data_IF_038876814349
#
_entry.id   IF_038876814349
#
_cell.length_a   1.000
_cell.length_b   1.000
_cell.length_c   1.000
_cell.angle_alpha   90.00
_cell.angle_beta   90.00
_cell.angle_gamma   90.00
#
_symmetry.space_group_name_H-M   'P 1'
#
loop_
_entity.id
_entity.type
_entity.pdbx_description
1 polymer ?
#
# COMPACT_ATOMS: atom_id res chain seq x y z
N UNK A 1 2.26 -4.70 -0.17
CA UNK A 1 2.31 -3.56 0.10
C UNK A 1 1.41 -2.57 -0.18
N UNK A 2 0.54 -2.19 0.74
CA UNK A 2 -0.46 -0.93 0.28
C UNK A 2 0.03 0.36 0.73
N UNK A 3 0.01 1.21 0.06
CA UNK A 3 0.71 2.63 0.74
C UNK A 3 -0.85 3.56 0.55
N UNK A 4 -0.78 3.95 2.04
CA UNK A 4 -1.68 5.55 2.44
C UNK A 4 -1.00 6.67 1.87
N UNK A 5 -1.11 7.23 0.54
CA UNK A 5 -1.04 8.98 0.42
C UNK A 5 -1.96 9.55 1.21
N UNK A 6 -0.98 10.08 2.24
CA UNK A 6 -1.51 11.70 2.73
C UNK A 6 -0.79 13.24 2.55
N UNK A 7 -1.90 13.47 1.70
CA UNK A 7 -0.88 14.98 1.24
C UNK A 7 -1.74 15.79 2.27
N UNK A 8 -0.80 16.55 3.25
CA UNK A 8 -0.80 17.31 4.28
C UNK A 8 -0.57 18.71 3.22
N UNK A 9 -1.17 19.39 2.62
CA UNK A 9 -1.31 20.43 1.89
C UNK A 9 -1.02 21.58 3.27
N UNK A 10 0.12 22.55 3.01
CA UNK A 10 0.32 23.55 3.50
C UNK A 10 1.40 23.38 4.86
N UNK A 11 2.31 23.29 4.55
CA UNK A 11 3.98 23.77 5.54
C UNK A 11 3.89 25.19 6.11
N UNK A 12 3.35 25.82 6.42
CA UNK A 12 2.96 27.51 7.05
C UNK A 12 2.67 27.81 8.12
N UNK A 13 2.51 26.87 9.19
CA UNK A 13 2.17 26.91 10.59
C UNK A 13 2.71 26.34 11.67
N UNK A 14 3.56 26.60 12.14
CA UNK A 14 4.57 25.38 13.54
C UNK A 14 3.26 26.34 15.06
N UNK A 15 2.53 25.64 14.78
CA UNK A 15 2.34 25.96 16.65
C UNK A 15 1.76 24.53 17.62
N UNK A 16 3.04 23.91 17.97
CA UNK A 16 2.59 22.99 19.23
C UNK A 16 0.69 23.20 19.73
N UNK A 17 0.07 22.32 19.87
CA UNK A 17 -0.99 22.07 20.75
C UNK A 17 -1.55 20.76 21.62
N UNK A 18 -0.56 20.15 22.70
CA UNK A 18 -0.91 19.41 23.42
C UNK A 18 -2.14 19.34 23.82
N UNK A 19 -2.92 18.78 23.76
CA UNK A 19 -4.69 18.94 24.60
C UNK A 19 -4.79 17.53 25.20
N UNK A 20 -4.52 17.30 26.31
CA UNK A 20 -5.09 16.03 27.02
C UNK A 20 -6.67 16.60 27.46
N UNK A 21 -7.67 15.59 27.42
CA UNK A 21 -8.95 15.11 27.79
C UNK A 21 -9.90 16.29 28.05
N UNK A 22 -11.10 16.55 27.81
CA UNK A 22 -12.17 17.06 28.57
C UNK A 22 -13.17 16.36 27.91
N UNK A 23 -13.95 15.34 28.71
CA UNK A 23 -15.11 14.26 28.42
C UNK A 23 -16.02 15.30 28.61
N UNK A 24 -17.22 15.51 27.49
CA UNK A 24 -18.41 16.52 27.96
C UNK A 24 -19.41 15.94 26.32
N UNK A 25 -20.29 15.20 26.84
CA UNK A 25 -21.89 14.67 26.01
C UNK A 25 -21.49 15.43 24.44
N UNK A 26 -22.75 14.56 24.27
CA UNK A 26 -22.96 14.11 22.60
C UNK A 26 -24.08 14.96 22.02
N UNK A 27 -23.64 15.77 21.07
CA UNK A 27 -24.58 16.35 20.47
C UNK A 27 -23.47 17.25 19.55
N UNK A 28 -24.16 17.00 18.33
CA UNK A 28 -23.51 17.66 17.26
C UNK A 28 -21.41 17.56 16.64
N UNK A 29 -21.41 16.58 16.58
CA UNK A 29 -20.02 16.25 15.69
C UNK A 29 -20.28 16.55 13.82
N UNK A 30 -21.03 17.64 13.69
CA UNK A 30 -20.46 18.34 12.34
C UNK A 30 -19.47 17.93 11.90
N UNK A 31 -19.15 17.71 10.76
CA UNK A 31 -17.32 17.68 10.30
C UNK A 31 -17.41 18.23 9.81
N UNK A 32 -16.72 19.57 10.36
CA UNK A 32 -16.32 20.72 10.10
C UNK A 32 -14.61 20.82 10.12
N UNK A 33 -14.01 21.03 9.10
CA UNK A 33 -12.32 21.51 9.63
C UNK A 33 -11.16 20.35 9.70
N UNK A 34 -10.73 19.49 8.92
CA UNK A 34 -10.14 19.07 7.89
C UNK A 34 -9.82 19.24 6.32
N UNK A 35 -10.28 20.26 5.65
CA UNK A 35 -10.14 19.96 4.49
C UNK A 35 -9.49 20.21 3.54
N UNK A 36 -8.53 19.04 3.35
CA UNK A 36 -7.59 18.78 1.95
C UNK A 36 -8.47 19.36 0.91
N UNK A 37 -8.15 20.17 0.03
CA UNK A 37 -8.62 20.75 -0.86
C UNK A 37 -8.56 20.11 -1.97
N UNK A 38 -7.98 19.07 -2.29
CA UNK A 38 -8.05 17.77 -3.32
C UNK A 38 -9.06 16.74 -2.31
N UNK A 39 -9.79 16.04 -3.26
CA UNK A 39 -10.36 14.80 -2.72
C UNK A 39 -9.20 13.63 -2.63
N UNK A 40 -8.88 12.52 -1.65
CA UNK A 40 -8.62 11.35 -1.28
C UNK A 40 -7.92 10.50 -2.96
N UNK A 41 -7.03 10.48 -3.27
CA UNK A 41 -6.89 9.38 -4.54
C UNK A 41 -6.45 8.03 -3.76
N UNK A 42 -7.30 6.47 -4.95
CA UNK A 42 -6.52 5.51 -4.34
C UNK A 42 -6.60 4.72 -5.60
N UNK A 43 -5.03 4.00 -6.17
CA UNK A 43 -5.09 2.80 -7.10
C UNK A 43 -4.33 1.71 -6.89
N UNK A 44 -4.12 0.67 -7.02
CA UNK A 44 -3.07 -0.23 -7.56
C UNK A 44 -1.91 -0.20 -8.24
N UNK A 45 -0.62 -0.03 -7.49
CA UNK A 45 0.28 0.96 -8.34
C UNK A 45 1.41 -0.68 -8.88
N UNK A 46 0.85 -1.53 -8.45
CA UNK A 46 1.91 -2.99 -9.01
C UNK A 46 1.91 -3.84 -7.98
N UNK A 47 2.77 -4.95 -8.23
CA UNK A 47 2.95 -6.15 -7.32
C UNK A 47 3.83 -5.59 -5.82
N UNK A 48 2.97 -5.92 -4.99
CA UNK A 48 3.55 -5.98 -3.58
C UNK A 48 4.64 -6.79 -3.52
N UNK A 49 4.25 -7.74 -2.41
CA UNK A 49 4.96 -8.80 -2.12
C UNK A 49 4.76 -9.79 -3.26
N UNK A 50 4.05 -10.18 -3.58
CA UNK A 50 3.46 -11.71 -4.47
C UNK A 50 4.57 -12.44 -5.50
N UNK A 51 5.55 -11.14 -6.07
CA UNK A 51 6.80 -12.13 -6.87
C UNK A 51 7.97 -12.37 -5.96
N UNK A 52 7.56 -11.70 -5.03
CA UNK A 52 9.31 -11.93 -3.87
C UNK A 52 8.80 -13.19 -3.03
N UNK A 53 7.82 -12.97 -2.96
CA UNK A 53 7.06 -14.44 -1.85
C UNK A 53 6.98 -16.02 -2.83
N UNK A 54 6.37 -15.77 -4.22
CA UNK A 54 6.65 -16.82 -5.31
C UNK A 54 8.29 -17.11 -5.82
N UNK A 55 9.46 -16.18 -5.39
CA UNK A 55 9.97 -16.42 -5.63
C UNK A 55 11.12 -17.32 -4.66
N UNK A 56 10.63 -16.68 -3.67
CA UNK A 56 11.45 -17.38 -2.52
C UNK A 56 11.03 -19.03 -1.80
N UNK A 57 9.51 -18.66 -2.11
CA UNK A 57 8.97 -20.55 -2.33
C UNK A 57 9.96 -20.90 -3.73
N UNK A 58 10.17 -20.99 -4.70
CA UNK A 58 10.56 -21.07 -5.56
C UNK A 58 12.28 -21.77 -5.66
N UNK A 59 12.83 -20.78 -4.66
CA UNK A 59 14.34 -20.42 -4.84
C UNK A 59 14.89 -21.53 -3.20
N UNK A 60 13.36 -21.74 -2.29
CA UNK A 60 13.80 -22.65 -0.91
C UNK A 60 13.26 -23.70 -1.33
N UNK A 61 12.89 -24.50 -2.49
CA UNK A 61 11.88 -25.44 -2.56
C UNK A 61 11.08 -25.51 -1.80
N UNK A 62 10.59 -24.74 -1.07
CA UNK A 62 8.82 -24.56 -0.17
C UNK A 62 9.25 -24.13 1.31
N UNK A 63 10.51 -24.30 2.08
CA UNK A 63 10.96 -24.26 2.64
C UNK A 63 11.10 -22.79 3.46
N UNK A 64 11.09 -21.94 2.37
CA UNK A 64 10.32 -20.44 3.04
C UNK A 64 9.39 -19.59 2.13
N UNK A 65 8.57 -19.16 2.63
CA UNK A 65 7.16 -18.37 1.92
C UNK A 65 7.35 -17.21 1.68
N UNK A 66 8.23 -16.36 2.45
CA UNK A 66 8.68 -15.04 1.87
C UNK A 66 10.49 -14.12 2.50
N UNK A 67 10.76 -13.65 2.00
CA UNK A 67 12.21 -13.52 2.29
C UNK A 67 12.15 -12.15 4.07
N UNK A 68 12.51 -12.92 4.50
CA UNK A 68 12.66 -12.43 6.06
C UNK A 68 13.44 -11.07 6.29
N UNK A 69 12.71 -10.02 6.36
CA UNK A 69 13.60 -9.16 7.02
C UNK A 69 13.84 -8.18 5.23
N UNK A 70 13.54 -8.90 4.28
CA UNK A 70 14.02 -8.52 2.90
C UNK A 70 15.52 -9.12 2.58
N UNK A 71 16.55 -10.29 3.91
CA UNK A 71 17.77 -10.12 3.99
C UNK A 71 18.44 -11.08 2.92
N UNK A 72 17.53 -11.77 2.20
CA UNK A 72 18.31 -12.52 0.75
C UNK A 72 18.15 -11.77 -0.28
N UNK A 73 17.31 -10.75 -0.34
CA UNK A 73 16.50 -9.79 -1.63
C UNK A 73 18.07 -8.89 -1.25
N UNK A 74 18.56 -8.42 -0.29
CA UNK A 74 19.73 -7.35 0.38
C UNK A 74 20.89 -8.46 0.22
N UNK A 75 20.95 -9.39 -0.59
CA UNK A 75 23.08 -9.80 -0.53
C UNK A 75 22.79 -10.42 -1.62
N UNK A 76 21.72 -9.28 -2.75
CA UNK A 76 21.93 -9.55 -3.73
C UNK A 76 22.21 -7.98 -4.39
N UNK A 77 22.64 -7.82 -6.05
CA UNK A 77 22.75 -6.85 -7.05
C UNK A 77 21.46 -6.42 -7.91
N UNK A 78 20.75 -5.81 -7.43
CA UNK A 78 19.60 -5.88 -8.46
C UNK A 78 20.09 -4.89 -9.90
N UNK A 79 19.22 -6.19 -10.99
CA UNK A 79 19.32 -5.31 -12.69
C UNK A 79 18.73 -4.53 -12.88
N UNK A 80 19.21 -3.02 -12.85
CA UNK A 80 18.24 -2.26 -13.13
C UNK A 80 17.75 -1.89 -14.68
N UNK A 81 18.07 -2.85 -15.70
CA UNK A 81 17.91 -2.70 -16.91
C UNK A 81 16.49 -3.73 -16.98
N UNK A 82 16.49 -4.57 -16.36
CA UNK A 82 15.64 -5.70 -16.31
C UNK A 82 13.95 -4.92 -15.35
N UNK A 83 14.29 -4.40 -14.60
CA UNK A 83 13.78 -2.93 -13.67
C UNK A 83 12.75 -2.21 -14.86
N UNK A 84 13.52 -1.52 -16.06
CA UNK A 84 13.12 -0.67 -16.73
C UNK A 84 12.38 -1.66 -17.64
N UNK A 85 12.99 -2.58 -18.21
CA UNK A 85 11.97 -3.31 -19.23
C UNK A 85 10.74 -4.00 -18.39
N UNK A 86 10.64 -4.31 -17.53
CA UNK A 86 9.53 -4.76 -16.48
C UNK A 86 8.53 -3.73 -16.32
N UNK A 87 9.01 -2.25 -16.33
CA UNK A 87 8.07 -1.28 -16.36
C UNK A 87 7.34 -0.65 -17.48
N UNK A 88 7.70 -1.55 -18.57
CA UNK A 88 6.84 -0.86 -20.03
C UNK A 88 5.64 -1.91 -19.92
N UNK A 89 5.33 -3.01 -19.03
CA UNK A 89 4.20 -3.67 -18.53
C UNK A 89 2.74 -2.68 -18.96
N UNK A 90 2.02 -2.77 -19.44
CA UNK A 90 1.00 -1.80 -20.01
C UNK A 90 0.25 -1.53 -18.48
N UNK A 91 -0.32 -2.38 -17.74
CA UNK A 91 -0.76 -1.62 -16.46
C UNK A 91 -0.31 -0.41 -15.97
N UNK A 92 1.33 0.44 -15.90
CA UNK A 92 1.60 0.64 -15.31
C UNK A 92 1.68 1.91 -15.72
N UNK A 93 0.97 2.09 -16.83
CA UNK A 93 0.85 3.28 -18.54
C UNK A 93 -0.57 3.70 -18.25
N UNK A 94 -1.37 2.57 -17.69
CA UNK A 94 -3.15 3.10 -17.68
C UNK A 94 -2.91 3.88 -16.37
N UNK A 95 -4.18 5.16 -16.80
CA UNK A 95 -4.32 5.90 -15.82
C UNK A 95 -6.03 5.66 -14.88
N UNK A 96 -5.23 6.13 -13.47
CA UNK A 96 -6.58 5.66 -12.65
C UNK A 96 -7.91 6.08 -13.34
N UNK A 97 -8.93 5.31 -12.42
CA UNK A 97 -8.81 4.18 -11.21
C UNK A 97 -8.18 2.85 -12.33
N UNK A 98 -7.65 2.14 -11.17
CA UNK A 98 -6.84 1.18 -11.74
C UNK A 98 -6.50 0.23 -10.44
N UNK A 99 -6.86 -1.35 -10.52
CA UNK A 99 -6.89 -2.53 -9.74
C UNK A 99 -5.67 -3.27 -10.27
N UNK A 100 -5.33 -4.28 -10.11
CA UNK A 100 -4.82 -5.63 -10.59
C UNK A 100 -4.62 -6.45 -9.14
N UNK A 101 -4.64 -8.13 -9.51
CA UNK A 101 -3.93 -8.73 -8.53
C UNK A 101 -3.27 -10.12 -9.51
N UNK A 102 -3.18 -11.18 -8.62
CA UNK A 102 -2.64 -12.11 -9.17
C UNK A 102 -2.81 -12.98 -10.82
N UNK A 103 -3.84 -12.29 -11.10
CA UNK A 103 -4.59 -12.65 -12.23
C UNK A 103 -3.38 -11.87 -13.38
N UNK A 104 -2.69 -10.82 -13.13
CA UNK A 104 -1.70 -10.14 -13.84
C UNK A 104 -0.29 -10.25 -13.51
N UNK A 105 -0.66 -10.45 -12.04
CA UNK A 105 1.36 -10.40 -11.03
C UNK A 105 1.46 -11.56 -10.64
N UNK A 106 1.08 -12.85 -11.00
CA UNK A 106 1.07 -13.97 -10.54
C UNK A 106 2.27 -15.28 -11.32
N UNK A 107 2.05 -16.04 -10.87
CA UNK A 107 3.50 -17.35 -11.12
C UNK A 107 3.25 -16.93 -12.52
N UNK A 108 2.95 -16.65 -13.76
CA UNK A 108 2.88 -16.80 -15.05
C UNK A 108 4.06 -15.61 -15.36
N UNK A 109 3.52 -14.26 -14.56
CA UNK A 109 4.50 -13.56 -14.31
C UNK A 109 6.10 -13.35 -14.07
N UNK A 110 6.03 -14.50 -12.69
CA UNK A 110 7.28 -14.56 -12.32
C UNK A 110 7.96 -15.43 -13.46
N UNK A 111 7.28 -16.42 -13.61
CA UNK A 111 8.15 -17.55 -14.81
C UNK A 111 8.93 -16.53 -15.76
N UNK A 112 7.79 -15.30 -16.61
CA UNK A 112 8.26 -14.76 -17.47
C UNK A 112 9.76 -13.90 -17.01
N UNK A 113 9.56 -13.22 -15.54
CA UNK A 113 11.23 -12.76 -15.03
C UNK A 113 11.90 -13.75 -14.37
N UNK A 114 11.81 -14.91 -14.26
CA UNK A 114 12.69 -15.30 -13.91
C UNK A 114 13.20 -16.06 -15.15
N UNK A 115 12.80 -16.21 -16.44
CA UNK A 115 12.96 -16.23 -17.92
C UNK A 115 14.29 -15.17 -18.08
N UNK A 116 13.80 -13.80 -18.02
CA UNK A 116 14.58 -12.19 -18.14
C UNK A 116 16.01 -12.76 -17.37
N UNK A 117 15.99 -13.13 -16.19
CA UNK A 117 17.21 -13.28 -15.30
C UNK A 117 17.95 -14.09 -15.30
N UNK A 118 17.56 -15.21 -15.97
CA UNK A 118 18.25 -16.41 -16.39
C UNK A 118 18.91 -15.82 -17.67
N UNK A 119 18.51 -15.22 -18.52
CA UNK A 119 19.07 -14.57 -19.89
C UNK A 119 20.78 -13.57 -19.61
N UNK A 120 20.25 -13.40 -18.17
CA UNK A 120 21.41 -12.46 -17.62
C UNK A 120 22.27 -13.01 -16.70
N UNK A 121 22.26 -14.51 -16.81
CA UNK A 121 22.71 -15.07 -15.55
C UNK A 121 22.80 -14.81 -13.76
N UNK A 122 21.46 -14.34 -13.88
CA UNK A 122 21.50 -13.74 -12.44
C UNK A 122 21.42 -14.83 -11.24
N UNK A 123 21.72 -13.95 -10.10
CA UNK A 123 21.74 -15.27 -9.01
C UNK A 123 20.63 -15.20 -8.23
N UNK A 124 19.85 -16.15 -7.49
CA UNK A 124 18.69 -16.12 -6.81
C UNK A 124 18.54 -14.97 -6.10
N UNK A 125 19.55 -14.21 -5.29
CA UNK A 125 19.64 -13.11 -4.58
C UNK A 125 19.87 -12.21 -5.37
N UNK A 126 20.30 -12.16 -6.22
CA UNK A 126 20.10 -10.88 -7.46
C UNK A 126 18.56 -10.66 -8.56
N UNK A 127 17.84 -11.93 -8.57
CA UNK A 127 17.11 -12.02 -8.78
C UNK A 127 16.02 -11.16 -8.03
N UNK A 128 15.80 -11.57 -6.67
CA UNK A 128 15.16 -11.28 -5.20
C UNK A 128 15.51 -9.46 -5.25
N UNK A 129 16.69 -9.47 -5.26
CA UNK A 129 16.62 -8.00 -5.29
C UNK A 129 16.48 -7.41 -6.33
N UNK A 130 16.11 -7.79 -7.50
CA UNK A 130 15.52 -7.09 -8.71
C UNK A 130 14.01 -6.57 -8.64
N UNK A 131 13.14 -7.84 -8.25
CA UNK A 131 11.91 -8.13 -7.96
C UNK A 131 11.77 -6.99 -6.80
N UNK A 132 12.04 -6.70 -6.06
CA UNK A 132 12.08 -6.13 -4.58
C UNK A 132 12.47 -4.05 -5.05
N UNK A 133 13.51 -4.47 -6.33
CA UNK A 133 13.96 -2.75 -6.80
C UNK A 133 12.51 -2.90 -7.81
N UNK A 134 12.41 -3.52 -8.74
CA UNK A 134 11.01 -3.47 -9.41
C UNK A 134 9.35 -3.07 -8.28
N UNK A 135 9.54 -3.73 -7.35
CA UNK A 135 8.18 -3.07 -6.88
C UNK A 135 8.08 -1.61 -6.65
N UNK A 136 9.71 -1.39 -5.78
CA UNK A 136 9.87 0.09 -5.26
C UNK A 136 10.15 1.35 -6.14
N UNK A 137 10.50 0.54 -7.67
CA UNK A 137 10.75 1.41 -8.84
C UNK A 137 8.40 1.66 -9.06
N UNK A 138 8.17 0.99 -9.25
CA UNK A 138 6.59 0.28 -9.79
C UNK A 138 6.06 1.55 -8.75
N UNK A 139 6.17 1.66 -7.56
CA UNK A 139 5.14 2.70 -6.80
C UNK A 139 6.27 3.91 -6.98
N UNK A 140 7.07 4.61 -7.25
CA UNK A 140 7.32 5.66 -7.65
C UNK A 140 7.08 6.37 -8.59
N UNK A 141 7.19 5.59 -9.72
CA UNK A 141 6.94 5.35 -11.11
C UNK A 141 5.38 5.98 -11.41
N UNK A 142 4.38 5.03 -10.41
CA UNK A 142 2.56 5.59 -10.75
C UNK A 142 2.52 6.94 -9.62
N UNK A 143 3.57 6.78 -8.70
CA UNK A 143 3.83 8.13 -7.96
C UNK A 143 3.73 9.54 -8.78
N UNK A 144 4.77 9.58 -9.14
CA UNK A 144 5.58 10.78 -10.50
C UNK A 144 4.62 11.25 -11.78
N UNK A 145 3.85 9.95 -11.78
CA UNK A 145 2.60 9.48 -13.31
C UNK A 145 1.44 10.30 -12.90
N UNK A 146 0.98 9.41 -11.64
CA UNK A 146 -0.22 10.20 -11.38
C UNK A 146 -0.74 10.92 -10.13
N UNK A 147 0.12 11.15 -9.64
CA UNK A 147 0.04 12.18 -8.52
C UNK A 147 0.11 13.46 -9.05
N UNK A 148 -1.27 14.29 -8.77
CA UNK A 148 -0.89 15.87 -9.28
C UNK A 148 0.33 16.46 -8.18
N UNK A 149 0.89 16.24 -7.13
CA UNK A 149 1.96 16.41 -6.56
C UNK A 149 2.62 15.51 -5.79
N UNK A 150 4.07 15.14 -5.57
CA UNK A 150 4.60 13.86 -4.76
C UNK A 150 4.36 14.28 -3.38
N UNK A 151 4.01 13.24 -2.70
CA UNK A 151 3.25 13.49 -0.70
C UNK A 151 4.83 14.07 -0.21
N UNK A 152 4.18 14.54 1.03
CA UNK A 152 5.23 14.91 1.69
C UNK A 152 5.76 14.07 2.78
N UNK A 153 5.10 12.66 3.04
CA UNK A 153 5.67 11.75 3.21
C UNK A 153 4.65 9.87 2.82
N UNK A 154 4.91 9.10 2.98
CA UNK A 154 4.86 7.53 2.73
C UNK A 154 5.00 7.21 3.73
N UNK A 155 3.40 6.20 4.56
CA UNK A 155 3.13 5.33 5.33
C UNK A 155 2.87 4.08 4.71
N UNK A 156 3.99 3.11 4.94
CA UNK A 156 3.84 1.87 4.42
C UNK A 156 2.98 0.97 5.49
N UNK A 157 2.45 0.24 5.39
CA UNK A 157 1.16 -1.05 6.03
C UNK A 157 1.63 -2.37 5.32
N UNK A 158 0.71 -2.98 5.89
CA UNK A 158 0.63 -4.72 5.49
C UNK A 158 2.09 -5.46 5.45
N UNK A 159 2.17 -6.48 4.86
CA UNK A 159 3.42 -7.46 5.33
C UNK A 159 4.45 -6.80 5.08
N UNK A 160 4.57 -5.66 3.54
CA UNK A 160 5.95 -5.94 3.03
C UNK A 160 6.37 -4.82 3.79
N UNK A 161 5.71 -3.72 5.03
CA UNK A 161 6.40 -2.73 5.63
C UNK A 161 7.64 -3.59 6.37
N UNK A 162 7.58 -4.53 6.37
CA UNK A 162 8.60 -5.14 7.53
C UNK A 162 9.55 -6.05 6.40
N UNK A 163 9.52 -5.71 5.22
CA UNK A 163 11.11 -6.12 4.48
C UNK A 163 11.63 -4.26 4.46
N UNK A 164 12.90 -4.59 5.39
CA UNK A 164 13.46 -3.31 5.43
C UNK A 164 14.68 -3.19 4.17
N UNK A 165 14.83 -4.27 3.50
CA UNK A 165 15.60 -3.68 1.65
C UNK A 165 14.43 -3.47 0.97
N UNK A 166 13.10 -3.65 0.64
CA UNK A 166 12.35 -2.81 0.31
C UNK A 166 12.28 -1.33 0.28
N UNK A 167 12.16 -1.76 1.90
CA UNK A 167 11.44 0.10 2.66
C UNK A 167 12.41 1.05 1.95
N UNK A 168 13.75 0.40 2.29
CA UNK A 168 14.98 0.98 1.67
C UNK A 168 15.51 1.19 0.11
N UNK A 169 14.90 0.47 -0.83
CA UNK A 169 14.77 0.71 -2.14
C UNK A 169 13.95 1.31 -2.69
N UNK A 170 12.66 1.57 -1.59
CA UNK A 170 11.40 2.55 -1.83
C UNK A 170 11.98 3.66 -1.32
N UNK A 171 12.99 3.89 -0.22
CA UNK A 171 13.34 5.40 0.31
C UNK A 171 14.11 6.34 -0.75
N UNK A 172 15.43 4.84 -1.21
CA UNK A 172 15.80 5.83 -2.66
C UNK A 172 15.44 6.18 -3.56
N UNK A 173 14.11 5.76 -4.35
CA UNK A 173 13.44 6.27 -5.54
C UNK A 173 12.96 7.37 -5.16
N UNK A 174 12.37 7.52 -3.41
CA UNK A 174 11.73 8.96 -3.25
C UNK A 174 12.61 9.88 -2.79
N UNK A 175 13.65 9.98 -2.81
CA UNK A 175 14.60 10.87 -2.26
C UNK A 175 14.52 10.99 -0.94
N UNK A 176 14.38 12.69 -0.77
CA UNK A 176 14.24 13.58 0.37
C UNK A 176 12.59 13.02 1.33
N UNK A 177 11.44 12.35 0.81
CA UNK A 177 10.30 11.88 1.13
C UNK A 177 10.50 11.37 2.12
N UNK A 178 10.64 10.96 3.17
CA UNK A 178 10.64 10.16 4.61
C UNK A 178 9.19 9.26 4.02
N UNK A 179 9.72 7.89 4.10
CA UNK A 179 9.32 6.43 3.96
C UNK A 179 9.06 5.98 5.41
N UNK A 180 7.95 5.78 6.00
CA UNK A 180 7.51 5.75 7.28
C UNK A 180 6.89 4.46 7.44
N UNK A 181 6.67 3.46 8.49
CA UNK A 181 5.42 2.94 8.45
C UNK A 181 4.02 3.27 9.95
N UNK A 182 3.09 2.72 9.21
CA UNK A 182 2.31 3.20 10.29
C UNK A 182 2.26 2.70 11.53
N UNK A 183 3.26 1.57 12.02
CA UNK A 183 3.89 1.47 13.03
C UNK A 183 4.74 3.29 13.45
N UNK A 184 5.32 3.32 12.81
CA UNK A 184 6.36 4.46 13.25
C UNK A 184 5.52 5.91 13.88
N UNK A 185 4.04 6.22 13.32
CA UNK A 185 3.11 7.11 13.59
C UNK A 185 2.18 6.75 14.63
N UNK A 186 2.35 5.41 15.43
CA UNK A 186 1.74 4.80 16.42
C UNK A 186 0.60 4.16 15.95
N UNK A 187 0.28 3.90 14.69
CA UNK A 187 -1.18 3.15 14.32
C UNK A 187 -0.73 1.80 14.04
N UNK A 188 -0.71 0.63 14.98
CA UNK A 188 -0.27 -0.67 14.59
C UNK A 188 -0.53 -1.05 13.01
N UNK A 189 0.03 -1.17 12.15
CA UNK A 189 0.22 -1.87 11.06
C UNK A 189 -0.69 -3.13 10.82
N UNK A 190 -1.19 -4.19 11.96
CA UNK A 190 -1.54 -5.16 12.06
C UNK A 190 -3.08 -5.26 12.04
N UNK A 191 -3.61 -4.35 13.36
CA UNK A 191 -4.47 -3.51 13.09
C UNK A 191 -5.36 -2.73 12.25
N UNK A 192 -4.96 -2.10 11.35
CA UNK A 192 -5.15 -1.50 10.28
C UNK A 192 -5.98 -2.01 10.06
N UNK A 193 -6.62 -2.85 9.76
CA UNK A 193 -8.04 -4.00 8.61
C UNK A 193 -8.72 -3.86 9.39
N UNK A 194 -8.42 -4.63 10.55
CA UNK A 194 -9.87 -4.60 11.71
C UNK A 194 -10.21 -3.17 12.19
N UNK A 195 -9.56 -2.24 12.01
CA UNK A 195 -9.50 -1.01 12.20
C UNK A 195 -10.66 -0.13 11.31
N UNK A 196 -9.89 -0.37 10.05
CA UNK A 196 -10.96 -0.30 8.83
C UNK A 196 -12.14 -0.95 8.92
N UNK A 197 -12.43 -1.79 9.02
CA UNK A 197 -13.36 -2.56 9.11
C UNK A 197 -14.69 -2.44 10.41
N UNK A 198 -14.13 -1.91 11.24
CA UNK A 198 -14.81 -1.40 12.43
C UNK A 198 -15.26 -0.14 12.18
N UNK A 199 -14.53 1.02 11.36
CA UNK A 199 -15.21 2.36 11.28
C UNK A 199 -15.82 1.89 9.73
N UNK A 200 -15.77 1.17 9.24
CA UNK A 200 -17.10 0.80 7.97
C UNK A 200 -18.20 0.32 8.51
N UNK A 201 -18.48 -0.94 9.43
CA UNK A 201 -19.70 -1.02 10.27
C UNK A 201 -20.57 0.57 11.38
N UNK A 202 -19.41 0.95 11.91
CA UNK A 202 -19.92 2.56 12.61
C UNK A 202 -20.75 3.26 11.33
N UNK A 203 -19.79 3.59 10.67
CA UNK A 203 -20.16 4.46 9.26
C UNK A 203 -21.79 4.07 9.13
N UNK A 204 -22.13 2.69 8.26
CA UNK A 204 -23.22 1.61 8.11
C UNK A 204 -24.08 1.95 9.20
N UNK A 205 -23.77 1.51 10.22
CA UNK A 205 -24.89 2.08 11.41
C UNK A 205 -25.31 3.43 11.35
N UNK A 206 -24.29 4.20 10.91
CA UNK A 206 -24.59 6.27 11.25
C UNK A 206 -25.58 6.01 9.97
N UNK A 207 -25.39 5.45 8.44
CA UNK A 207 -25.87 5.72 7.59
C UNK A 207 -24.62 6.96 6.32
N UNK A 208 -23.80 6.88 7.21
CA UNK A 208 -22.46 7.11 6.60
C UNK A 208 -21.94 6.38 5.00
N UNK A 209 -21.89 7.17 3.99
CA UNK A 209 -21.10 6.41 2.63
C UNK A 209 -19.71 5.78 3.30
N UNK A 210 -19.31 4.63 2.58
CA UNK A 210 -18.31 4.17 2.90
C UNK A 210 -17.10 3.96 1.63
N UNK A 211 -17.50 3.87 0.71
CA UNK A 211 -16.67 4.12 -0.60
C UNK A 211 -16.13 5.53 -0.46
N UNK A 212 -15.22 5.76 -1.33
CA UNK A 212 -14.53 7.39 -1.81
C UNK A 212 -14.64 6.86 -3.86
N UNK A 213 -16.19 7.68 -4.07
CA UNK A 213 -16.03 7.31 -6.39
C UNK A 213 -14.32 7.64 -6.85
N UNK A 214 -14.33 8.54 -6.38
CA UNK A 214 -12.88 9.40 -6.89
C UNK A 214 -11.55 7.89 -6.46
N UNK A 215 -11.92 7.16 -5.65
CA UNK A 215 -10.69 6.12 -5.26
C UNK A 215 -11.27 4.84 -6.31
N UNK A 216 -12.78 4.37 -6.04
CA UNK A 216 -13.23 3.18 -6.79
C UNK A 216 -13.94 3.30 -8.23
N UNK A 217 -13.67 4.39 -8.44
CA UNK A 217 -14.67 4.65 -9.38
C UNK A 217 -16.26 4.56 -9.89
N UNK A 218 -16.84 4.01 -8.94
CA UNK A 218 -17.85 4.35 -8.79
C UNK A 218 -18.93 5.72 -8.96
N UNK A 219 -19.80 5.22 -9.65
CA UNK A 219 -20.74 6.55 -10.04
C UNK A 219 -21.05 7.30 -8.63
N UNK A 220 -21.50 7.29 -7.83
CA UNK A 220 -21.82 7.69 -6.38
C UNK A 220 -21.56 6.99 -5.23
N UNK A 221 -21.08 7.90 -4.31
CA UNK A 221 -20.81 7.49 -2.96
C UNK A 221 -22.05 6.96 -1.98
N UNK A 222 -21.49 5.59 -1.76
CA UNK A 222 -22.57 4.18 -1.60
C UNK A 222 -22.72 3.94 0.36
N UNK A 223 -23.18 3.90 0.70
CA UNK A 223 -23.35 2.89 2.34
C UNK A 223 -22.54 1.19 1.87
N UNK A 224 -21.64 1.11 2.46
CA UNK A 224 -20.97 -0.41 2.55
C UNK A 224 -21.63 -1.25 3.36
N UNK A 225 -21.35 -2.59 3.56
CA UNK A 225 -21.77 -3.52 4.27
C UNK A 225 -23.22 -3.29 4.23
N UNK A 226 -23.43 -4.90 5.23
CA UNK A 226 -25.25 -5.54 5.43
C UNK A 226 -25.04 -5.30 6.76
N UNK A 227 -26.17 -5.21 7.91
CA UNK A 227 -26.83 -5.20 9.08
C UNK A 227 -27.61 -6.38 8.91
N UNK A 228 -26.85 -7.50 9.54
CA UNK A 228 -27.15 -8.59 9.69
C UNK A 228 -27.82 -8.67 11.60
N UNK A 229 -29.50 -8.73 11.77
CA UNK A 229 -29.99 -8.57 12.72
C UNK A 229 -29.91 -10.02 13.24
N UNK A 230 -29.32 -10.24 14.35
CA UNK A 230 -29.08 -11.25 15.04
C UNK A 230 -30.36 -11.60 16.00
N UNK A 231 -31.77 -12.07 15.63
CA UNK A 231 -32.89 -12.34 16.21
C UNK A 231 -32.54 -13.85 16.61
N UNK A 232 -32.37 -13.06 18.78
CA UNK A 232 -32.69 -14.44 19.09
C UNK A 232 -31.67 -14.60 20.39
N UNK A 233 -31.69 -13.73 21.20
CA UNK A 233 -31.48 -14.46 22.74
C UNK A 233 -33.04 -14.64 23.47
N UNK A 234 -33.27 -15.95 22.85
CA UNK A 234 -34.50 -16.32 23.62
C UNK A 234 -34.24 -16.35 25.29
N UNK A 235 -34.68 -16.30 26.46
CA UNK A 235 -34.55 -16.34 27.50
C UNK A 235 -34.12 -17.40 28.00
N UNK A 236 -33.29 -17.54 28.87
CA UNK A 236 -32.89 -18.87 28.83
C UNK A 236 -33.70 -19.24 30.22
#
# INVERSE_FOLDING_TARGET
>A
LKTQNISYGDTSRTKLKTQNSKLSSPHSLTPSTLHSPTPPLGWDTGPGNVLLDLAVQRFSNGTQTYDRDGAWAASGLPCDELVDQWLQQPFFQQSPPKSTGRELFGAAYLEQCLADASDRALSHADVLATLAAFTAASIAHSYRTFLPQLPNQVLLCGGGSKNLYLKQRLQQQLGTIPVLTTDDVGLNAEFKEAIAFAVLAYWRQHGIPGNLPAATGAASAMLLGEINQVSGMGAW
#
